data_IF_100006456831
#
_entry.id   IF_100006456831
#
_cell.length_a   1.000
_cell.length_b   1.000
_cell.length_c   1.000
_cell.angle_alpha   90.00
_cell.angle_beta   90.00
_cell.angle_gamma   90.00
#
_symmetry.space_group_name_H-M   'P 1'
#
loop_
_entity.id
_entity.type
_entity.pdbx_description
1 polymer ?
#
# COMPACT_ATOMS: atom_id res chain seq x y z
N UNK A 1 -21.25 -0.75 -14.83
CA UNK A 1 -21.23 -1.25 -12.89
C UNK A 1 -22.59 -0.33 -12.52
N UNK A 2 -23.25 -0.78 -11.70
CA UNK A 2 -24.27 0.32 -10.87
C UNK A 2 -23.11 0.74 -9.85
N UNK A 3 -23.49 2.07 -9.85
CA UNK A 3 -23.08 2.87 -8.75
C UNK A 3 -23.26 2.24 -7.40
N UNK A 4 -24.28 1.55 -6.51
CA UNK A 4 -24.48 0.57 -5.57
C UNK A 4 -23.33 -0.59 -5.65
N UNK A 5 -23.04 -1.21 -6.30
CA UNK A 5 -22.28 -1.97 -6.81
C UNK A 5 -21.11 -1.55 -6.19
N UNK A 6 -20.37 -0.63 -6.62
CA UNK A 6 -19.32 0.10 -6.95
C UNK A 6 -18.95 0.24 -5.34
N UNK A 7 -19.71 1.07 -5.03
CA UNK A 7 -19.81 1.71 -3.52
C UNK A 7 -19.44 0.58 -2.52
N UNK A 8 -19.75 -0.58 -2.67
CA UNK A 8 -20.06 -1.84 -1.57
C UNK A 8 -18.66 -1.97 -1.78
N UNK A 9 -18.30 -2.67 -3.23
CA UNK A 9 -17.19 -3.39 -3.67
C UNK A 9 -16.04 -2.21 -2.53
N UNK A 10 -16.15 -1.06 -3.13
CA UNK A 10 -14.94 0.08 -2.63
C UNK A 10 -15.08 -0.06 -1.15
N UNK A 11 -16.12 -0.09 -0.31
CA UNK A 11 -16.39 -0.30 1.35
C UNK A 11 -15.90 -1.65 1.95
N UNK A 12 -15.97 -2.72 1.32
CA UNK A 12 -15.48 -3.72 1.44
C UNK A 12 -13.61 -4.12 1.18
N UNK A 13 -13.23 -3.35 -0.11
CA UNK A 13 -12.29 -3.60 -0.88
C UNK A 13 -11.10 -2.54 0.27
N UNK A 14 -11.64 -1.38 0.44
CA UNK A 14 -10.36 -0.41 0.78
C UNK A 14 -10.31 -0.83 2.40
N UNK A 15 -11.03 -1.10 3.40
CA UNK A 15 -10.48 -1.55 4.80
C UNK A 15 -9.35 -2.76 5.17
N UNK A 16 -9.69 -3.66 3.86
CA UNK A 16 -9.03 -5.24 3.65
C UNK A 16 -7.51 -4.58 2.84
N UNK A 17 -7.56 -3.76 2.50
CA UNK A 17 -6.24 -3.44 1.85
C UNK A 17 -5.90 -2.84 2.59
N UNK A 18 -6.28 -1.61 3.40
CA UNK A 18 -5.49 -0.95 4.58
C UNK A 18 -5.32 -1.77 5.90
N UNK A 19 -5.62 -3.19 5.96
CA UNK A 19 -5.06 -3.92 7.19
C UNK A 19 -3.97 -4.48 6.57
N UNK A 20 -4.26 -5.30 5.37
CA UNK A 20 -3.06 -5.87 4.35
C UNK A 20 -2.05 -4.99 4.72
N UNK A 21 -1.81 -4.35 4.02
CA UNK A 21 -0.73 -3.05 3.73
C UNK A 21 0.05 -2.56 5.68
N UNK A 22 -0.90 -2.52 6.40
CA UNK A 22 -0.37 -1.82 7.88
C UNK A 22 0.09 -3.31 8.24
N UNK A 23 -0.51 -4.65 8.45
CA UNK A 23 0.57 -5.68 8.85
C UNK A 23 1.74 -5.58 7.71
N UNK A 24 1.91 -5.53 6.73
CA UNK A 24 2.99 -5.76 5.94
C UNK A 24 3.70 -4.18 6.38
N UNK A 25 3.69 -3.23 6.57
CA UNK A 25 4.43 -2.12 7.07
C UNK A 25 4.98 -2.26 8.15
N UNK A 26 4.32 -3.34 8.97
CA UNK A 26 4.77 -3.68 10.33
C UNK A 26 5.75 -4.37 10.62
N UNK A 27 5.33 -5.46 9.71
CA UNK A 27 6.78 -6.65 9.02
C UNK A 27 8.16 -5.84 8.87
N UNK A 28 7.49 -5.08 7.70
CA UNK A 28 8.85 -4.43 7.21
C UNK A 28 9.90 -3.85 8.52
N UNK A 29 8.86 -2.92 8.75
CA UNK A 29 9.53 -2.24 10.16
C UNK A 29 10.47 -3.05 11.10
N UNK A 30 10.27 -4.38 11.51
CA UNK A 30 10.61 -5.09 12.20
C UNK A 30 11.59 -5.67 11.49
N UNK A 31 12.08 -5.80 9.95
CA UNK A 31 13.02 -6.39 9.88
C UNK A 31 13.79 -5.49 9.47
N UNK A 32 13.62 -4.17 9.57
CA UNK A 32 14.53 -3.28 8.68
C UNK A 32 15.04 -2.65 10.34
N UNK A 33 14.67 -3.13 11.42
CA UNK A 33 15.47 -3.23 12.96
C UNK A 33 15.94 -3.95 13.13
N UNK A 34 15.87 -5.16 12.39
CA UNK A 34 16.75 -6.10 13.09
C UNK A 34 18.32 -5.64 12.02
N UNK A 35 18.40 -5.51 11.04
CA UNK A 35 19.52 -4.70 10.44
C UNK A 35 19.83 -3.00 10.64
N UNK A 36 18.79 -2.03 11.23
CA UNK A 36 19.63 -0.58 11.45
C UNK A 36 18.72 -0.40 12.81
N UNK A 37 18.95 -0.67 14.10
CA UNK A 37 17.77 -1.05 14.92
C UNK A 37 17.04 0.08 15.82
N UNK A 38 17.69 1.49 14.82
CA UNK A 38 16.80 2.82 15.60
C UNK A 38 15.91 3.25 14.29
N UNK A 39 15.95 2.33 13.22
CA UNK A 39 14.76 3.06 12.01
C UNK A 39 13.68 3.19 12.61
N UNK A 40 13.18 4.52 12.02
CA UNK A 40 11.73 4.55 11.35
C UNK A 40 11.12 4.33 10.53
N UNK A 41 9.48 4.36 10.65
CA UNK A 41 8.59 4.18 8.93
C UNK A 41 9.57 5.46 8.00
N UNK A 42 9.64 6.42 8.53
CA UNK A 42 9.46 7.55 7.52
C UNK A 42 11.12 7.53 6.99
N UNK A 43 11.95 7.02 7.91
CA UNK A 43 13.39 6.59 7.13
C UNK A 43 13.58 5.38 5.63
N UNK A 44 11.78 4.45 6.01
CA UNK A 44 11.94 3.26 4.81
C UNK A 44 11.70 3.91 3.69
N UNK A 45 11.19 5.40 3.67
CA UNK A 45 10.81 5.39 2.15
C UNK A 45 11.86 6.25 1.70
N UNK A 46 13.18 6.07 2.44
CA UNK A 46 14.51 6.73 1.88
C UNK A 46 15.75 5.17 2.14
N UNK A 47 15.13 3.86 2.03
CA UNK A 47 16.01 2.78 2.39
C UNK A 47 16.96 2.88 1.54
N UNK A 48 16.89 3.08 0.77
CA UNK A 48 18.17 3.33 -0.19
C UNK A 48 19.40 3.85 0.50
N UNK A 49 19.35 4.69 1.17
CA UNK A 49 20.21 5.37 2.21
C UNK A 49 20.73 4.71 3.94
N UNK A 50 20.43 3.14 3.86
CA UNK A 50 20.78 2.48 4.70
C UNK A 50 21.05 0.94 3.53
N UNK A 51 22.52 0.73 3.15
CA UNK A 51 23.27 -0.21 2.73
C UNK A 51 22.64 -1.60 3.76
N UNK A 52 22.59 -1.64 4.72
CA UNK A 52 22.65 -2.98 6.11
C UNK A 52 20.85 -3.38 5.72
N UNK A 53 20.29 -2.58 4.95
CA UNK A 53 18.82 -3.73 4.74
C UNK A 53 18.97 -4.36 3.15
N UNK A 54 19.85 -4.23 2.54
CA UNK A 54 19.94 -4.65 1.32
C UNK A 54 20.97 -5.92 1.29
N UNK A 55 21.43 -6.07 2.47
CA UNK A 55 22.08 -7.63 3.24
C UNK A 55 21.43 -8.36 3.74
N UNK A 56 19.76 -7.33 4.24
CA UNK A 56 19.37 -8.39 5.36
C UNK A 56 18.34 -9.08 4.00
N UNK A 57 18.67 -10.77 4.64
CA UNK A 57 18.00 -11.62 3.72
C UNK A 57 16.46 -11.70 2.91
N UNK A 58 15.53 -10.99 3.60
CA UNK A 58 14.15 -11.15 3.45
C UNK A 58 13.53 -9.90 3.38
N UNK A 59 14.58 -8.68 3.31
CA UNK A 59 13.64 -7.23 3.66
C UNK A 59 13.44 -6.88 2.07
N UNK A 60 14.00 -7.10 1.16
CA UNK A 60 13.80 -6.13 -0.53
C UNK A 60 12.76 -7.04 -0.70
N UNK A 61 12.29 -8.58 -0.71
CA UNK A 61 11.46 -9.53 -0.43
C UNK A 61 9.79 -8.81 0.02
N UNK A 62 10.28 -8.39 1.19
CA UNK A 62 8.53 -8.10 2.04
C UNK A 62 8.42 -6.40 1.81
N UNK A 63 9.53 -5.69 1.17
CA UNK A 63 9.37 -4.49 0.81
C UNK A 63 8.63 -3.79 -0.35
N UNK A 64 8.65 -5.44 -1.01
CA UNK A 64 8.40 -5.58 -2.74
C UNK A 64 6.85 -5.62 -2.68
N UNK A 65 6.45 -6.64 -1.59
CA UNK A 65 5.22 -7.18 -1.16
C UNK A 65 4.61 -5.68 -0.85
N UNK A 66 4.89 -4.82 -0.11
CA UNK A 66 4.39 -3.58 0.64
C UNK A 66 4.07 -3.14 -0.54
N UNK A 67 5.03 -2.82 -1.94
CA UNK A 67 5.08 -1.89 -2.71
C UNK A 67 3.70 -2.61 -3.63
N UNK A 68 3.80 -4.00 -3.87
CA UNK A 68 2.96 -4.56 -4.58
C UNK A 68 1.39 -4.47 -4.21
N UNK A 69 1.02 -4.88 -2.71
CA UNK A 69 -0.17 -3.94 -2.11
C UNK A 69 -0.72 -2.66 -1.96
N UNK A 70 0.20 -1.89 -2.37
CA UNK A 70 -0.21 -0.42 -2.43
C UNK A 70 -0.77 -0.09 -3.50
N UNK A 71 0.14 -0.98 -5.25
CA UNK A 71 -0.31 -0.82 -6.15
C UNK A 71 -1.60 -1.27 -6.77
N UNK A 72 -2.17 -2.73 -6.08
CA UNK A 72 -3.00 -3.14 -6.19
C UNK A 72 -4.23 -2.34 -5.76
N UNK A 73 -3.84 -2.02 -4.71
CA UNK A 73 -4.82 -0.79 -3.83
C UNK A 73 -5.36 -0.09 -4.48
N UNK A 74 -4.18 1.02 -5.39
CA UNK A 74 -4.66 2.19 -6.45
C UNK A 74 -5.43 1.38 -7.60
N UNK A 75 -4.73 0.50 -8.03
CA UNK A 75 -5.29 0.22 -9.62
C UNK A 75 -6.45 -0.07 -9.17
N UNK A 76 -6.89 -0.90 -8.07
CA UNK A 76 -8.51 -1.34 -7.84
C UNK A 76 -9.51 -0.55 -7.87
N UNK A 77 -9.09 0.63 -7.11
CA UNK A 77 -10.05 2.44 -6.69
C UNK A 77 -9.99 2.65 -8.12
N UNK A 78 -9.07 2.84 -8.84
CA UNK A 78 -8.97 3.57 -10.40
C UNK A 78 -9.73 2.99 -11.22
N UNK A 79 -10.39 1.19 -11.08
CA UNK A 79 -10.49 0.61 -12.36
C UNK A 79 -12.00 0.42 -11.77
N UNK A 80 -12.16 0.10 -10.21
CA UNK A 80 -13.54 0.60 -10.05
C UNK A 80 -14.43 2.14 -10.69
N UNK A 81 -13.57 3.00 -10.02
CA UNK A 81 -14.01 4.48 -10.59
C UNK A 81 -14.34 4.74 -12.28
N UNK A 82 -13.59 4.19 -12.90
CA UNK A 82 -13.30 4.04 -14.32
C UNK A 82 -14.59 3.11 -15.20
N UNK A 83 -15.15 2.55 -14.14
CA UNK A 83 -16.02 1.54 -14.55
C UNK A 83 -17.58 2.05 -14.23
N UNK A 84 -17.91 3.21 -13.76
CA UNK A 84 -18.25 4.20 -13.13
C UNK A 84 -19.21 5.47 -14.61
N UNK A 85 -20.15 5.38 -14.68
CA UNK A 85 -20.43 7.02 -15.37
C UNK A 85 -19.81 8.02 -14.78
N UNK A 86 -19.45 8.96 -16.34
CA UNK A 86 -18.95 9.75 -15.85
C UNK A 86 -19.98 10.91 -15.37
N UNK A 87 -19.89 11.58 -13.95
CA UNK A 87 -20.39 12.90 -13.17
C UNK A 87 -19.42 13.95 -13.37
N UNK A 88 -19.70 15.38 -14.16
CA UNK A 88 -19.07 16.66 -14.23
C UNK A 88 -19.23 16.91 -13.28
N UNK A 89 -18.21 17.70 -12.68
CA UNK A 89 -18.23 18.01 -11.46
C UNK A 89 -19.59 19.35 -11.27
N UNK A 90 -19.89 19.58 -10.07
CA UNK A 90 -21.02 20.52 -10.20
C UNK A 90 -20.74 21.71 -10.50
N UNK A 91 -21.82 22.52 -10.74
CA UNK A 91 -21.04 24.03 -11.89
C UNK A 91 -21.36 24.46 -10.84
N UNK A 92 -20.11 25.40 -10.52
CA UNK A 92 -19.82 26.39 -9.13
C UNK A 92 -21.29 27.55 -9.26
#
# INVERSE_FOLDING_TARGET
MKEETAEEMLALAHPLFERMISQQQAKVLRLAREAVPNIGPEDLRNAHDFPELREHPTFEYEDGILAGLISAQIALKAEIKGRLPYRPPAAT
#
